data_IF_580044892101
#
_entry.id   IF_580044892101
#
_cell.length_a   1.000
_cell.length_b   1.000
_cell.length_c   1.000
_cell.angle_alpha   90.00
_cell.angle_beta   90.00
_cell.angle_gamma   90.00
#
_symmetry.space_group_name_H-M   'P 1'
#
loop_
_entity.id
_entity.type
_entity.pdbx_description
1 polymer ?
#
# COMPACT_ATOMS: atom_id res chain seq x y z
N UNK A 1 11.92 -17.15 -18.72
CA UNK A 1 11.62 -17.22 -19.69
C UNK A 1 9.92 -17.10 -19.92
N UNK A 2 9.47 -16.04 -20.43
CA UNK A 2 8.61 -15.79 -20.65
C UNK A 2 7.49 -16.75 -20.87
N UNK A 3 6.57 -16.88 -20.21
CA UNK A 3 5.35 -18.14 -20.80
C UNK A 3 5.16 -17.80 -22.13
N UNK A 4 4.90 -19.07 -23.15
CA UNK A 4 4.26 -19.12 -24.65
C UNK A 4 5.53 -17.95 -25.24
N UNK A 5 6.76 -17.82 -24.63
CA UNK A 5 7.82 -17.77 -25.67
C UNK A 5 7.33 -16.30 -26.70
N UNK A 6 6.64 -15.39 -25.84
CA UNK A 6 6.61 -13.93 -26.56
C UNK A 6 7.17 -13.32 -25.64
N UNK A 7 8.37 -12.28 -26.61
CA UNK A 7 8.94 -11.56 -25.81
C UNK A 7 8.81 -10.11 -25.40
N UNK A 8 7.22 -10.35 -25.51
CA UNK A 8 6.36 -8.43 -25.27
C UNK A 8 5.47 -9.46 -24.35
N UNK A 9 5.87 -8.58 -23.04
CA UNK A 9 4.78 -8.73 -21.84
C UNK A 9 4.05 -7.70 -21.98
N UNK A 10 2.83 -7.28 -21.48
CA UNK A 10 2.37 -6.30 -21.76
C UNK A 10 1.25 -6.27 -20.07
N UNK A 11 0.73 -4.87 -20.22
CA UNK A 11 0.07 -4.96 -18.73
C UNK A 11 -1.15 -5.68 -18.33
N UNK A 12 -1.39 -6.69 -19.28
CA UNK A 12 -2.14 -7.47 -19.28
C UNK A 12 -1.90 -9.04 -18.44
N UNK A 13 -0.48 -8.89 -18.78
CA UNK A 13 0.37 -9.95 -18.29
C UNK A 13 1.13 -9.99 -16.99
N UNK A 14 -0.18 -10.54 -16.27
CA UNK A 14 -0.10 -10.36 -14.60
C UNK A 14 -0.20 -11.84 -14.20
N UNK A 15 -0.15 -12.40 -12.66
CA UNK A 15 -0.39 -13.84 -12.50
C UNK A 15 0.76 -14.48 -12.95
N UNK A 16 2.36 -14.26 -13.01
CA UNK A 16 2.81 -15.18 -13.98
C UNK A 16 3.97 -15.88 -12.49
N UNK A 17 3.70 -14.92 -11.41
CA UNK A 17 4.28 -15.20 -10.48
C UNK A 17 4.11 -14.65 -9.22
N UNK A 18 4.20 -15.01 -7.96
CA UNK A 18 3.52 -14.34 -6.58
C UNK A 18 3.99 -12.71 -6.70
N UNK A 19 4.95 -12.75 -5.86
CA UNK A 19 5.59 -11.21 -5.79
C UNK A 19 6.90 -10.99 -4.92
N UNK A 20 6.77 -10.12 -4.38
CA UNK A 20 8.39 -9.84 -3.16
C UNK A 20 7.54 -9.30 -1.79
N UNK A 21 7.79 -10.73 -0.95
CA UNK A 21 7.42 -10.36 0.61
C UNK A 21 8.98 -10.17 1.34
N UNK A 22 8.91 -9.36 2.53
CA UNK A 22 9.76 -8.40 2.99
C UNK A 22 8.63 -8.99 4.45
N UNK A 23 9.15 -10.06 5.24
CA UNK A 23 8.72 -9.91 6.72
C UNK A 23 9.95 -9.64 7.59
N UNK A 24 9.43 -8.29 8.71
CA UNK A 24 10.32 -7.90 9.77
C UNK A 24 9.14 -7.80 11.06
N UNK A 25 10.61 -7.69 11.93
CA UNK A 25 9.88 -7.35 13.54
C UNK A 25 9.45 -6.18 14.27
N UNK A 26 9.26 -5.20 13.47
CA UNK A 26 8.66 -3.32 14.10
C UNK A 26 6.75 -4.29 13.89
N UNK A 27 6.15 -3.01 15.21
CA UNK A 27 5.18 -3.19 15.25
C UNK A 27 4.13 -3.47 14.62
N UNK A 28 2.92 -3.97 14.52
CA UNK A 28 1.77 -4.11 14.20
C UNK A 28 0.73 -3.75 14.64
N UNK A 29 -0.37 -3.49 14.09
CA UNK A 29 -1.51 -3.81 14.63
C UNK A 29 -2.80 -4.63 14.15
N UNK A 30 -3.20 -5.77 14.72
CA UNK A 30 -4.48 -6.27 14.37
C UNK A 30 -4.98 -6.45 15.19
N UNK A 31 -6.62 -6.70 14.57
CA UNK A 31 -7.69 -7.11 15.28
C UNK A 31 -7.49 -8.43 16.89
N UNK A 32 -7.11 -9.07 16.59
CA UNK A 32 -6.54 -9.84 17.97
C UNK A 32 -5.64 -9.45 18.94
N UNK A 33 -5.15 -8.05 18.54
CA UNK A 33 -4.25 -7.05 19.28
C UNK A 33 -2.58 -8.36 19.34
N UNK A 34 -2.22 -9.62 18.60
CA UNK A 34 -1.13 -10.28 18.70
C UNK A 34 0.28 -9.21 18.27
N UNK A 35 1.31 -9.66 18.76
CA UNK A 35 1.90 -8.98 18.63
C UNK A 35 3.40 -9.35 16.77
N UNK A 36 2.88 -10.28 16.98
CA UNK A 36 3.03 -11.47 14.85
C UNK A 36 2.07 -11.58 14.73
N UNK A 37 1.84 -11.48 13.20
CA UNK A 37 0.72 -11.76 12.48
C UNK A 37 1.28 -12.98 11.46
N UNK A 38 0.10 -13.89 10.98
CA UNK A 38 0.74 -14.34 9.41
C UNK A 38 0.34 -13.96 8.27
N UNK A 39 1.22 -13.58 6.93
CA UNK A 39 0.48 -12.69 5.92
C UNK A 39 -0.50 -13.80 5.78
N UNK A 40 -1.59 -13.25 5.22
CA UNK A 40 -2.59 -14.33 4.20
C UNK A 40 -2.03 -14.91 3.16
N UNK A 41 -2.79 -15.70 2.81
CA UNK A 41 -2.63 -17.08 1.93
C UNK A 41 -1.15 -17.82 2.02
N UNK A 42 -0.53 -17.50 2.81
CA UNK A 42 0.65 -17.97 3.05
C UNK A 42 -0.08 -19.49 3.99
N UNK A 43 0.43 -20.97 3.43
CA UNK A 43 -0.26 -21.85 4.23
C UNK A 43 0.99 -22.14 5.67
N UNK A 44 -0.45 -22.47 6.58
CA UNK A 44 0.23 -22.20 8.24
C UNK A 44 1.04 -23.11 8.61
N UNK A 45 1.49 -24.09 7.79
CA UNK A 45 2.88 -25.05 8.01
C UNK A 45 4.04 -24.27 7.58
N UNK A 46 4.19 -22.74 7.52
CA UNK A 46 5.24 -22.49 6.53
C UNK A 46 5.72 -21.27 8.17
N UNK A 47 6.71 -21.17 7.91
CA UNK A 47 7.31 -20.79 9.09
C UNK A 47 8.13 -19.29 9.09
N UNK A 48 7.98 -18.97 7.71
CA UNK A 48 8.51 -17.51 7.25
C UNK A 48 7.35 -16.97 6.88
N UNK A 49 5.87 -17.12 7.23
CA UNK A 49 4.60 -16.35 7.14
C UNK A 49 4.73 -15.12 8.36
N UNK A 50 5.17 -15.29 9.44
CA UNK A 50 5.23 -14.65 10.24
C UNK A 50 5.67 -13.05 10.62
N UNK A 51 5.16 -12.29 10.45
CA UNK A 51 5.99 -10.57 10.56
C UNK A 51 5.36 -10.31 11.39
N UNK A 52 5.89 -8.52 12.56
CA UNK A 52 5.77 -7.90 12.93
C UNK A 52 6.42 -8.52 14.42
N UNK A 53 6.56 -7.50 15.51
CA UNK A 53 7.18 -7.79 16.68
C UNK A 53 7.13 -6.49 17.50
N UNK A 54 8.34 -6.43 18.15
CA UNK A 54 8.71 -5.03 19.25
C UNK A 54 9.50 -3.94 18.78
N UNK A 55 10.23 -4.89 17.71
CA UNK A 55 11.82 -3.83 17.02
C UNK A 55 11.21 -3.23 15.72
N UNK A 56 11.05 -1.78 16.60
CA UNK A 56 10.81 -0.60 15.62
C UNK A 56 12.00 -0.10 14.24
N UNK A 57 13.17 -0.45 15.01
CA UNK A 57 14.78 -0.88 14.27
C UNK A 57 15.40 -1.90 13.83
N UNK A 58 13.82 -2.85 13.26
CA UNK A 58 14.43 -4.00 12.45
C UNK A 58 15.04 -3.57 10.72
N UNK A 59 15.88 -4.48 10.95
CA UNK A 59 16.67 -4.38 9.56
C UNK A 59 16.55 -5.59 8.47
N UNK A 60 15.83 -5.81 7.69
CA UNK A 60 15.52 -7.15 6.96
C UNK A 60 15.90 -6.69 5.58
N UNK A 61 17.04 -6.16 5.21
CA UNK A 61 18.07 -5.31 4.63
C UNK A 61 17.96 -4.46 3.91
N UNK A 62 18.11 -4.82 1.81
CA UNK A 62 18.00 -3.63 1.40
C UNK A 62 17.27 -3.90 0.22
N UNK A 63 16.64 -3.38 -0.39
CA UNK A 63 15.89 -3.26 -1.97
C UNK A 63 16.52 -2.07 -2.46
N UNK A 64 16.88 -2.07 -3.70
CA UNK A 64 17.66 -1.04 -4.16
C UNK A 64 17.64 -1.16 -6.04
N UNK A 65 17.44 0.10 -6.32
CA UNK A 65 17.04 -0.43 -7.97
C UNK A 65 16.05 -1.95 -8.24
N UNK A 66 15.54 -2.44 -7.74
CA UNK A 66 14.32 -3.16 -7.77
C UNK A 66 13.72 -3.22 -9.08
N UNK A 67 13.22 -4.11 -9.56
CA UNK A 67 11.74 -3.92 -10.44
C UNK A 67 11.43 -5.49 -10.36
N UNK A 68 9.83 -5.39 -10.27
CA UNK A 68 8.60 -6.51 -9.84
C UNK A 68 7.88 -6.41 -10.84
N UNK A 69 7.76 -7.37 -11.61
CA UNK A 69 6.63 -7.41 -12.65
C UNK A 69 5.96 -8.35 -13.02
N UNK A 70 4.60 -8.38 -13.38
CA UNK A 70 3.83 -9.50 -14.18
C UNK A 70 3.76 -10.61 -12.64
N UNK A 71 3.55 -10.28 -11.47
CA UNK A 71 3.42 -10.63 -10.11
C UNK A 71 1.56 -10.80 -9.86
N UNK A 72 0.95 -10.88 -8.91
CA UNK A 72 -0.22 -11.15 -8.84
C UNK A 72 -1.10 -12.66 -8.36
N UNK A 73 0.00 -13.76 -8.58
CA UNK A 73 -0.27 -14.90 -8.27
C UNK A 73 -1.98 -14.82 -7.23
N UNK A 74 -2.89 -15.68 -7.34
CA UNK A 74 -3.69 -15.58 -6.59
C UNK A 74 -3.68 -17.03 -5.29
N UNK A 75 -3.40 -16.68 -4.46
CA UNK A 75 -2.68 -17.92 -3.57
C UNK A 75 -4.09 -18.76 -2.64
N UNK A 76 -5.05 -18.03 -2.76
CA UNK A 76 -6.53 -18.32 -2.26
C UNK A 76 -8.13 -17.85 -2.48
N UNK A 77 -8.89 -17.82 -2.65
CA UNK A 77 -9.95 -17.23 -2.30
C UNK A 77 -9.80 -15.83 -1.76
N UNK A 78 -10.29 -14.96 -2.88
CA UNK A 78 -9.71 -13.38 -2.30
C UNK A 78 -8.29 -13.07 -1.53
N UNK A 79 -7.50 -13.99 -2.09
CA UNK A 79 -5.98 -13.73 -1.63
C UNK A 79 -5.07 -13.67 -2.69
N UNK A 80 -4.79 -12.25 -3.05
CA UNK A 80 -4.06 -12.24 -3.85
C UNK A 80 -2.31 -11.68 -3.32
N UNK A 81 -1.59 -11.83 -4.35
CA UNK A 81 -0.19 -11.26 -3.73
C UNK A 81 0.24 -9.88 -3.89
N UNK A 82 0.48 -8.89 -3.79
CA UNK A 82 1.04 -7.74 -4.16
C UNK A 82 2.42 -7.41 -4.86
N UNK A 83 2.67 -6.85 -5.23
CA UNK A 83 4.01 -6.80 -6.25
C UNK A 83 5.28 -6.73 -5.28
N UNK A 84 5.11 -5.76 -4.22
CA UNK A 84 5.99 -5.77 -2.78
C UNK A 84 4.83 -5.69 -1.71
N UNK A 85 5.14 -6.95 -0.45
CA UNK A 85 4.39 -6.51 0.18
C UNK A 85 5.68 -6.54 1.35
N UNK A 86 5.49 -5.57 2.59
CA UNK A 86 6.18 -5.24 3.28
C UNK A 86 5.44 -5.48 5.03
N UNK A 87 5.61 -6.51 5.87
CA UNK A 87 4.81 -6.96 6.85
C UNK A 87 5.65 -6.90 7.91
N UNK A 88 5.79 -5.37 8.34
CA UNK A 88 6.10 -5.53 9.91
C UNK A 88 7.71 -4.44 10.08
N UNK A 89 7.97 -4.22 8.78
CA UNK A 89 9.26 -3.67 8.37
C UNK A 89 9.91 -2.66 9.08
N UNK A 90 10.90 -2.66 10.09
CA UNK A 90 11.29 -1.61 10.55
C UNK A 90 12.60 -0.64 9.86
N UNK A 91 12.59 0.56 10.39
CA UNK A 91 13.38 1.37 10.14
C UNK A 91 14.82 1.40 9.57
N UNK A 92 15.77 -0.38 9.98
CA UNK A 92 17.02 -0.19 9.75
C UNK A 92 17.38 -0.68 8.22
N UNK A 93 15.86 -1.21 7.61
CA UNK A 93 15.87 -1.56 6.14
C UNK A 93 16.02 -0.39 5.21
N UNK A 94 16.25 -0.91 3.99
CA UNK A 94 16.63 0.28 3.35
C UNK A 94 15.06 -0.53 1.62
N UNK A 95 14.70 0.59 1.36
CA UNK A 95 13.63 0.86 0.34
C UNK A 95 13.62 1.88 -0.33
N UNK A 96 14.49 1.46 -1.87
CA UNK A 96 14.91 2.69 -2.53
C UNK A 96 14.76 2.47 -4.04
N UNK A 97 14.43 3.28 -5.10
CA UNK A 97 14.14 2.80 -6.76
C UNK A 97 14.12 1.90 -6.87
N UNK A 98 12.08 1.56 -6.57
CA UNK A 98 11.63 0.42 -7.03
C UNK A 98 10.64 0.76 -8.26
N UNK A 99 10.72 -0.32 -9.02
CA UNK A 99 9.56 0.07 -9.63
C UNK A 99 8.23 -1.41 -9.68
N UNK A 100 7.12 -0.81 -9.92
CA UNK A 100 6.64 -2.36 -9.76
C UNK A 100 5.35 -2.13 -10.59
N UNK A 101 5.54 -3.25 -12.09
CA UNK A 101 4.74 -3.37 -12.95
C UNK A 101 3.88 -4.21 -13.03
N UNK A 102 2.46 -4.24 -13.59
CA UNK A 102 1.98 -4.89 -14.09
C UNK A 102 1.33 -6.17 -13.07
N UNK A 103 1.30 -5.73 -11.63
CA UNK A 103 0.42 -6.45 -10.69
C UNK A 103 -0.59 -7.02 -10.50
N UNK A 104 -1.35 -8.00 -10.46
CA UNK A 104 -2.70 -8.24 -10.46
C UNK A 104 -3.81 -7.30 -9.31
N UNK A 105 -3.29 -7.39 -8.21
CA UNK A 105 -3.11 -7.03 -6.95
C UNK A 105 -2.42 -5.73 -6.89
N UNK A 106 -2.30 -5.13 -5.47
CA UNK A 106 -1.74 -3.54 -5.16
C UNK A 106 -0.44 -3.23 -6.08
N UNK A 107 0.54 -2.33 -5.82
CA UNK A 107 1.53 -2.11 -6.36
C UNK A 107 2.35 -2.34 -4.98
N UNK A 108 2.12 -1.43 -4.19
CA UNK A 108 3.27 -1.89 -3.02
C UNK A 108 2.27 -1.82 -1.35
N UNK A 109 2.24 -2.72 -0.79
CA UNK A 109 1.57 -2.87 1.02
C UNK A 109 2.01 -2.62 1.61
N UNK A 110 1.87 -2.08 2.77
CA UNK A 110 2.37 -1.89 3.79
C UNK A 110 2.07 -2.65 5.16
N UNK A 111 1.57 -3.80 5.65
CA UNK A 111 1.30 -3.83 6.77
C UNK A 111 2.31 -3.61 8.14
N UNK A 112 1.62 -2.59 8.45
CA UNK A 112 2.61 -1.92 9.85
C UNK A 112 3.81 -1.70 9.70
N UNK A 113 4.25 -1.64 10.64
CA UNK A 113 6.10 -1.10 10.66
C UNK A 113 5.99 0.13 10.30
N UNK A 114 7.34 0.54 10.36
CA UNK A 114 7.84 1.87 10.48
C UNK A 114 9.16 2.52 9.10
N UNK A 115 9.33 1.42 8.31
CA UNK A 115 10.45 1.43 7.46
C UNK A 115 9.75 2.63 6.20
N UNK A 116 10.84 3.17 5.91
CA UNK A 116 10.98 4.35 5.15
C UNK A 116 11.01 3.62 3.33
N UNK A 117 9.96 4.14 2.63
CA UNK A 117 10.43 3.86 1.13
C UNK A 117 10.44 4.90 0.28
N UNK A 118 11.39 5.01 -0.88
CA UNK A 118 11.85 6.48 -1.46
C UNK A 118 11.88 6.03 -2.94
N UNK A 119 11.51 7.03 -3.95
CA UNK A 119 11.52 7.04 -5.26
C UNK A 119 10.99 5.45 -5.39
N UNK A 120 9.48 5.65 -6.00
CA UNK A 120 8.77 4.76 -6.28
C UNK A 120 8.19 4.79 -7.54
N UNK A 121 7.88 3.74 -8.40
CA UNK A 121 7.21 3.72 -9.71
C UNK A 121 6.28 2.47 -9.48
N UNK A 122 4.82 2.68 -9.83
CA UNK A 122 4.15 1.98 -9.72
C UNK A 122 3.15 1.86 -10.72
N UNK A 123 3.10 1.13 -11.83
CA UNK A 123 1.85 1.41 -12.70
C UNK A 123 1.44 0.31 -13.47
N UNK A 124 0.18 0.46 -13.64
CA UNK A 124 -0.76 -0.73 -14.13
C UNK A 124 -1.19 -1.99 -13.40
N UNK A 125 -0.81 -1.81 -12.15
CA UNK A 125 -1.60 -2.57 -11.07
C UNK A 125 -2.95 -2.78 -11.73
N UNK A 126 -3.74 -3.93 -10.75
CA UNK A 126 -4.92 -4.07 -11.18
C UNK A 126 -5.67 -3.75 -9.74
N UNK A 127 -5.21 -3.62 -8.65
CA UNK A 127 -5.87 -2.59 -7.48
C UNK A 127 -5.23 -1.51 -7.00
N UNK A 128 -5.12 -1.39 -5.92
CA UNK A 128 -4.31 -0.02 -5.66
C UNK A 128 -2.32 0.19 -5.75
N UNK A 129 -2.14 1.58 -6.00
CA UNK A 129 -0.69 1.62 -6.51
C UNK A 129 -0.10 1.68 -4.96
N UNK A 130 -0.65 2.32 -4.51
CA UNK A 130 0.04 2.39 -2.42
C UNK A 130 -1.14 1.77 -1.59
N UNK A 131 -0.84 0.69 -1.23
CA UNK A 131 -1.37 0.40 0.07
C UNK A 131 -0.87 0.54 1.37
N UNK A 132 -1.35 0.92 2.30
CA UNK A 132 -0.97 1.11 3.86
C UNK A 132 -2.07 0.34 4.86
N UNK A 133 -1.56 -0.57 6.06
CA UNK A 133 -2.46 -1.08 6.85
C UNK A 133 -1.92 -1.60 8.13
N UNK A 134 -2.71 -1.56 9.17
CA UNK A 134 -2.67 -2.10 10.20
C UNK A 134 -1.23 -1.12 10.88
N UNK A 135 -1.47 0.19 11.20
CA UNK A 135 -0.94 1.49 11.73
C UNK A 135 0.44 1.63 11.08
N UNK A 136 0.68 1.05 9.50
CA UNK A 136 2.12 1.71 9.16
C UNK A 136 2.32 2.86 9.53
N UNK A 137 3.32 3.53 10.46
CA UNK A 137 3.89 4.65 10.48
C UNK A 137 5.45 5.11 10.05
N UNK A 138 5.79 4.57 8.64
CA UNK A 138 7.26 5.22 8.18
C UNK A 138 6.64 6.52 7.07
N UNK A 139 7.71 6.89 6.30
CA UNK A 139 7.60 7.71 5.37
C UNK A 139 8.02 7.43 4.25
N UNK A 140 7.21 7.33 3.09
CA UNK A 140 6.19 7.42 1.46
C UNK A 140 7.15 8.75 0.98
N UNK A 141 8.26 8.50 -0.24
CA UNK A 141 8.78 10.05 -0.87
C UNK A 141 8.83 9.57 -1.60
N UNK A 142 8.44 10.56 -3.03
CA UNK A 142 8.63 10.47 -4.46
C UNK A 142 8.28 9.37 -4.89
N UNK A 143 6.86 9.17 -4.68
CA UNK A 143 6.13 8.30 -5.77
C UNK A 143 5.49 8.87 -7.27
N UNK A 144 5.66 7.67 -8.18
CA UNK A 144 4.38 7.85 -9.53
C UNK A 144 3.89 6.77 -9.30
N UNK A 145 2.69 6.40 -9.42
CA UNK A 145 1.80 6.03 -9.66
C UNK A 145 0.69 6.47 -11.25
N UNK A 146 0.59 5.59 -11.75
CA UNK A 146 -0.43 5.22 -13.12
C UNK A 146 -1.05 4.10 -13.18
N UNK A 147 -2.08 4.65 -13.56
CA UNK A 147 -3.13 3.47 -13.58
C UNK A 147 -3.32 2.84 -15.10
N UNK A 148 -3.86 2.01 -15.16
CA UNK A 148 -3.76 1.10 -16.43
C UNK A 148 -4.43 2.11 -17.74
N UNK A 149 -4.16 2.69 -18.76
CA UNK A 149 -4.29 3.62 -19.60
C UNK A 149 -5.36 2.75 -20.51
N UNK A 150 -5.41 1.45 -20.61
CA UNK A 150 -6.18 0.61 -21.70
C UNK A 150 -7.20 0.92 -21.52
N UNK A 151 -8.34 1.07 -22.20
CA UNK A 151 -9.74 1.70 -21.34
C UNK A 151 -10.51 0.28 -22.08
N UNK A 152 -9.62 -1.20 -22.30
CA UNK A 152 -10.49 -2.04 -22.51
C UNK A 152 -9.44 -3.13 -21.52
N UNK A 153 -8.77 -2.40 -20.55
CA UNK A 153 -8.41 -3.52 -19.59
C UNK A 153 -8.61 -4.17 -18.68
N UNK A 154 -8.54 -5.43 -18.71
CA UNK A 154 -9.10 -6.17 -17.43
C UNK A 154 -9.41 -5.54 -16.03
N UNK A 155 -8.51 -5.20 -15.56
CA UNK A 155 -7.91 -4.78 -14.77
C UNK A 155 -7.60 -3.32 -14.79
N UNK A 156 -8.38 -2.24 -14.14
CA UNK A 156 -8.32 -0.59 -14.65
C UNK A 156 -7.11 -0.02 -13.37
N UNK A 157 -6.73 -1.10 -12.00
CA UNK A 157 -6.84 -0.04 -10.55
C UNK A 157 -7.87 0.81 -10.36
N UNK A 158 -7.62 0.51 -8.98
CA UNK A 158 -8.79 1.52 -8.19
C UNK A 158 -8.13 2.87 -6.88
N UNK A 159 -7.28 2.93 -6.15
CA UNK A 159 -6.77 3.88 -5.45
C UNK A 159 -5.20 4.43 -6.08
N UNK A 160 -4.93 5.15 -6.18
CA UNK A 160 -3.66 5.55 -5.69
C UNK A 160 -2.47 5.63 -4.65
N UNK A 161 -3.86 5.91 -3.80
CA UNK A 161 -3.10 5.57 -2.24
C UNK A 161 -4.55 4.77 -1.81
N UNK A 162 -4.27 3.52 -1.21
CA UNK A 162 -5.66 3.01 -0.25
C UNK A 162 -4.43 2.87 1.52
N UNK A 163 -5.32 4.05 2.03
CA UNK A 163 -4.80 4.23 3.59
C UNK A 163 -5.95 3.53 4.70
N UNK A 164 -5.20 2.84 4.84
CA UNK A 164 -5.73 2.26 5.72
C UNK A 164 -5.22 2.27 7.03
N UNK A 165 -5.73 2.52 8.46
CA UNK A 165 -5.46 2.31 9.78
C UNK A 165 -4.97 1.42 10.34
N UNK A 166 -5.82 1.25 11.65
CA UNK A 166 -5.44 0.60 12.43
C UNK A 166 -6.77 -0.60 12.06
N UNK A 167 -6.10 -1.77 12.85
CA UNK A 167 -6.98 -2.85 12.84
C UNK A 167 -7.10 -3.56 14.45
N UNK A 168 -6.79 -2.61 15.28
CA UNK A 168 -7.14 -3.25 16.63
C UNK A 168 -6.36 -1.80 17.52
N UNK A 169 -5.70 -2.13 18.76
CA UNK A 169 -5.14 -1.21 19.78
C UNK A 169 -4.11 -0.39 18.94
N UNK A 170 -4.28 1.29 18.78
CA UNK A 170 -2.74 1.52 18.69
C UNK A 170 -1.82 1.76 19.46
N UNK A 171 -2.36 1.10 21.26
CA UNK A 171 -1.22 1.13 22.14
C UNK A 171 -0.22 0.07 21.78
N UNK A 172 -0.91 -1.05 21.07
CA UNK A 172 -0.38 -1.95 20.75
C UNK A 172 1.33 -1.67 19.59
N UNK A 173 0.67 -0.89 18.40
CA UNK A 173 1.30 -0.33 17.59
C UNK A 173 2.37 1.04 17.56
N UNK A 174 1.80 1.30 18.95
CA UNK A 174 2.53 3.21 19.24
C UNK A 174 2.40 3.49 17.91
N UNK A 175 1.73 3.99 17.28
CA UNK A 175 1.38 5.21 15.91
C UNK A 175 2.22 6.34 16.06
N UNK A 176 2.95 6.83 15.78
CA UNK A 176 3.20 8.03 15.17
C UNK A 176 1.81 8.02 13.82
N UNK A 177 2.23 9.42 12.98
CA UNK A 177 1.36 9.91 11.93
C UNK A 177 2.32 9.41 10.58
N UNK A 178 2.13 8.73 9.92
CA UNK A 178 2.79 7.84 8.67
C UNK A 178 3.12 9.77 7.52
N UNK A 179 4.11 9.63 6.85
CA UNK A 179 4.10 10.90 6.03
C UNK A 179 4.68 10.19 4.96
N UNK A 180 3.37 11.22 3.61
CA UNK A 180 3.77 10.67 2.14
C UNK A 180 4.03 12.03 1.54
N UNK A 181 4.86 12.20 0.78
CA UNK A 181 5.26 13.47 0.53
C UNK A 181 5.82 13.25 -1.16
N UNK A 182 5.40 14.13 -2.13
CA UNK A 182 5.73 13.81 -3.64
C UNK A 182 5.38 12.87 -4.40
N UNK A 183 3.73 12.91 -4.18
CA UNK A 183 2.97 11.71 -4.82
C UNK A 183 2.69 12.31 -5.93
N UNK A 184 2.56 11.56 -7.06
CA UNK A 184 2.54 11.87 -8.43
C UNK A 184 1.36 10.78 -8.86
N UNK A 185 0.08 11.59 -9.34
CA UNK A 185 -1.23 10.57 -9.82
C UNK A 185 -1.37 10.72 -11.11
N UNK A 186 -1.43 9.65 -11.90
CA UNK A 186 -2.35 9.20 -13.34
C UNK A 186 -3.24 8.17 -13.32
N UNK A 187 -4.32 9.21 -13.01
CA UNK A 187 -5.50 7.99 -12.92
C UNK A 187 -5.72 8.00 -14.48
N UNK A 188 -7.19 7.07 -14.48
CA UNK A 188 -8.17 6.33 -15.48
C UNK A 188 -9.71 6.97 -15.50
N UNK A 189 -10.20 6.70 -16.15
CA UNK A 189 -11.65 6.72 -15.95
C UNK A 189 -12.66 5.85 -14.84
N UNK A 190 -12.10 5.06 -14.13
CA UNK A 190 -12.64 4.43 -13.01
C UNK A 190 -11.73 4.59 -11.53
N UNK A 191 -10.46 5.71 -11.65
CA UNK A 191 -9.35 5.56 -10.36
C UNK A 191 -10.13 6.65 -9.19
N UNK A 192 -9.76 6.25 -8.22
CA UNK A 192 -9.20 7.39 -7.34
C UNK A 192 -8.04 8.00 -6.91
N UNK A 193 -7.77 9.37 -6.21
CA UNK A 193 -6.32 9.24 -6.13
C UNK A 193 -5.96 8.96 -4.83
N UNK A 194 -6.88 8.24 -4.38
CA UNK A 194 -6.64 7.64 -2.81
C UNK A 194 -8.62 7.67 -1.68
N UNK A 195 -8.20 6.48 -0.66
CA UNK A 195 -9.19 6.73 0.42
C UNK A 195 -8.47 6.33 1.63
N UNK A 196 -9.05 7.03 2.43
CA UNK A 196 -7.98 7.34 3.96
C UNK A 196 -9.49 6.80 4.35
N UNK A 197 -9.10 5.67 5.80
CA UNK A 197 -9.55 4.76 6.35
C UNK A 197 -9.71 4.35 7.79
N UNK A 198 -10.47 3.76 8.56
CA UNK A 198 -9.89 2.93 9.61
C UNK A 198 -9.25 3.83 10.86
N UNK A 199 -9.28 5.19 11.18
CA UNK A 199 -8.66 6.09 11.45
C UNK A 199 -7.08 6.33 11.22
N UNK A 200 -6.70 6.45 10.29
CA UNK A 200 -5.74 6.53 9.41
C UNK A 200 -4.79 8.04 9.94
N UNK A 201 -3.62 7.46 10.35
CA UNK A 201 -2.99 8.93 10.93
C UNK A 201 -1.75 8.57 9.96
N UNK A 202 -2.13 10.14 8.87
CA UNK A 202 -0.63 10.24 8.16
C UNK A 202 -0.87 11.92 7.59
N UNK A 203 0.70 12.51 7.25
CA UNK A 203 0.82 13.86 6.63
C UNK A 203 1.21 13.71 5.27
N UNK A 204 0.18 13.58 4.22
CA UNK A 204 0.51 14.09 2.73
C UNK A 204 0.80 15.42 2.61
N UNK A 205 1.28 15.38 1.49
CA UNK A 205 2.22 17.13 0.90
C UNK A 205 2.57 16.86 -0.66
N UNK A 206 2.52 17.71 -1.00
CA UNK A 206 3.02 18.15 -2.92
C UNK A 206 2.46 16.52 -3.35
N UNK A 207 1.19 16.67 -3.66
CA UNK A 207 0.15 15.42 -4.41
C UNK A 207 -0.10 16.93 -5.94
N UNK A 208 -0.13 16.08 -6.88
CA UNK A 208 -0.20 15.91 -7.71
C UNK A 208 -0.65 15.23 -9.09
N UNK A 209 -2.13 15.40 -8.94
CA UNK A 209 -3.13 14.32 -9.82
C UNK A 209 -3.66 14.88 -11.21
N UNK A 210 -3.56 14.18 -12.03
CA UNK A 210 -4.13 14.42 -13.04
C UNK A 210 -4.73 12.98 -13.73
N UNK A 211 -5.72 13.51 -15.08
CA UNK A 211 -6.33 12.37 -16.00
C UNK A 211 -7.27 11.74 -14.92
N UNK A 212 -7.97 12.46 -14.25
CA UNK A 212 -8.96 11.66 -13.28
C UNK A 212 -10.64 11.82 -13.77
N UNK A 213 -11.25 11.11 -13.31
CA UNK A 213 -12.39 11.18 -13.56
C UNK A 213 -13.35 12.22 -13.00
N UNK A 214 -14.17 12.13 -14.34
CA UNK A 214 -15.00 13.69 -13.90
C UNK A 214 -16.68 13.27 -13.64
N UNK A 215 -16.69 11.84 -13.24
CA UNK A 215 -18.13 11.33 -12.85
C UNK A 215 -17.57 11.38 -11.14
N UNK A 216 -19.31 12.29 -10.46
CA UNK A 216 -19.62 12.08 -9.05
C UNK A 216 -19.23 11.11 -8.46
N UNK A 217 -18.13 10.56 -6.76
CA UNK A 217 -17.85 9.57 -6.34
C UNK A 217 -16.34 9.10 -7.11
N UNK A 218 -15.65 9.92 -7.76
CA UNK A 218 -14.51 8.93 -8.70
C UNK A 218 -13.22 10.24 -9.13
N UNK A 219 -12.32 9.74 -8.89
CA UNK A 219 -11.03 10.79 -9.11
C UNK A 219 -10.64 11.17 -7.90
N UNK A 220 -11.23 11.24 -6.72
CA UNK A 220 -11.33 12.39 -5.55
C UNK A 220 -10.23 11.95 -4.80
N UNK A 221 -9.92 12.25 -3.49
CA UNK A 221 -9.47 12.11 -2.26
C UNK A 221 -10.77 11.62 -1.22
N UNK A 222 -10.78 10.57 -0.94
CA UNK A 222 -12.09 10.58 -0.13
C UNK A 222 -11.35 10.54 1.64
N UNK A 223 -11.84 10.44 2.67
CA UNK A 223 -11.91 10.27 3.64
C UNK A 223 -13.37 9.83 4.57
N UNK A 224 -13.01 8.83 5.02
CA UNK A 224 -14.03 7.79 6.04
C UNK A 224 -14.60 8.97 6.94
N UNK A 225 -15.44 9.05 6.86
CA UNK A 225 -16.87 10.06 7.69
C UNK A 225 -17.18 8.82 8.75
N UNK A 226 -17.79 9.14 9.83
CA UNK A 226 -19.14 8.65 10.93
C UNK A 226 -20.12 9.34 10.51
N UNK A 227 -21.25 8.90 11.22
CA UNK A 227 -22.26 9.28 11.75
C UNK A 227 -22.51 9.28 12.85
N UNK A 228 -21.99 8.62 13.48
CA UNK A 228 -21.71 8.17 15.29
C UNK A 228 -20.67 9.38 16.21
N UNK A 229 -20.62 10.26 16.49
CA UNK A 229 -19.34 10.83 17.16
C UNK A 229 -19.07 10.33 18.37
N UNK A 230 -19.42 9.40 18.99
CA UNK A 230 -18.72 8.32 19.74
C UNK A 230 -18.07 7.45 19.04
N UNK A 231 -17.80 7.44 17.75
CA UNK A 231 -16.46 6.31 17.56
C UNK A 231 -15.66 7.27 17.28
N UNK A 232 -14.29 6.95 17.58
CA UNK A 232 -13.04 7.41 17.35
C UNK A 232 -12.14 7.13 16.09
N UNK A 233 -12.85 6.07 15.38
CA UNK A 233 -11.78 5.29 14.34
C UNK A 233 -12.09 5.42 13.15
N UNK A 234 -12.62 6.68 12.72
CA UNK A 234 -12.20 7.03 11.42
C UNK A 234 -11.19 7.76 10.61
N UNK A 235 -11.08 7.93 9.91
CA UNK A 235 -10.26 9.43 8.94
C UNK A 235 -10.47 10.61 9.48
N UNK A 236 -11.41 10.93 9.69
CA UNK A 236 -11.93 12.21 9.31
C UNK A 236 -11.25 12.57 11.17
N UNK A 237 -11.62 12.03 12.12
CA UNK A 237 -11.45 12.14 13.66
C UNK A 237 -9.44 12.21 13.88
N UNK A 238 -8.58 11.97 12.72
CA UNK A 238 -7.15 12.14 13.09
C UNK A 238 -6.82 13.54 12.12
N UNK A 239 -7.96 13.79 11.34
CA UNK A 239 -7.86 15.07 10.44
C UNK A 239 -8.37 16.54 12.26
N UNK A 240 -9.27 15.96 12.87
CA UNK A 240 -9.69 17.24 13.60
C UNK A 240 -8.69 16.90 14.65
N UNK A 241 -8.09 15.98 15.01
CA UNK A 241 -6.99 16.11 15.87
C UNK A 241 -5.71 16.07 15.98
N UNK A 242 -5.73 16.78 15.08
CA UNK A 242 -4.48 16.98 14.12
C UNK A 242 -3.46 15.87 13.80
N UNK A 243 -3.51 14.91 13.84
CA UNK A 243 -2.59 14.14 13.85
C UNK A 243 -2.43 13.81 11.84
N UNK A 244 -3.44 13.70 11.43
CA UNK A 244 -3.50 13.98 10.02
C UNK A 244 -3.43 15.15 9.27
N UNK A 245 -3.50 15.21 8.09
CA UNK A 245 -2.71 16.76 7.31
C UNK A 245 -3.10 16.60 5.79
N UNK A 246 -3.56 17.08 5.03
CA UNK A 246 -3.09 17.36 3.43
C UNK A 246 -2.80 18.84 3.32
N UNK A 247 -1.83 18.89 2.23
CA UNK A 247 -0.87 20.43 2.31
C UNK A 247 -0.58 20.15 0.77
N UNK A 248 -0.58 21.10 0.36
CA UNK A 248 0.05 21.04 -1.15
C UNK A 248 -0.69 20.25 -2.18
N UNK A 249 -1.75 20.15 -2.81
CA UNK A 249 -2.90 19.19 -3.63
C UNK A 249 -2.72 20.06 -4.74
N UNK A 250 -2.63 19.56 -5.67
CA UNK A 250 -3.03 20.39 -7.04
C UNK A 250 -3.36 19.18 -8.33
#
# INVERSE_FOLDING_TARGET
TYPNGSPNLTAEDYQLWGGLMVMGKARISVDTNEIEFAIEGIPAEDTFRLYGGTDDTDSSGVLDYVSIRHGGEQIGASNEINGLTLGGVGTGTRISNIEIYANFDDGIEFFGGTVDAANLIVWSCGDDGIDTDQSYNGSISNVVVIMNQDPTASRGGDHGLELDGKEGDYAAANPTSASITGFTFKGNAGSEIGQLRDGKRVHISNIYAFNLSVESGEGDLSIETDSNPLDKDHGEDEFVDGFSSLNDIE
#
